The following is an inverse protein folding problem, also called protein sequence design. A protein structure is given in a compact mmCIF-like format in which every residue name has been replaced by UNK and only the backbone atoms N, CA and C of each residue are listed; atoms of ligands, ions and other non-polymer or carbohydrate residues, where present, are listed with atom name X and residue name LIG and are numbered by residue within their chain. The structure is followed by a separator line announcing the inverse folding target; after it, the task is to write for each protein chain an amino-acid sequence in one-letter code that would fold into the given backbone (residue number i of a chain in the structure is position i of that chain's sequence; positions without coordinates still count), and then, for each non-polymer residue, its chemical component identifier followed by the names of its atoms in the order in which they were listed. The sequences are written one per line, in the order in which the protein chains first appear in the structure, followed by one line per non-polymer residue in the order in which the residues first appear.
data_IF_427332442369
#
_entry.id   IF_427332442369
#
_cell.length_a   1.000
_cell.length_b   1.000
_cell.length_c   1.000
_cell.angle_alpha   90.00
_cell.angle_beta   90.00
_cell.angle_gamma   90.00
#
_symmetry.space_group_name_H-M   'P 1'
#
loop_
_entity.id
_entity.type
_entity.pdbx_description
1 polymer ?
#
# COMPACT_ATOMS: atom_id res chain seq x y z
N UNK A 1 -12.12 15.19 4.00
CA UNK A 1 -12.53 16.32 3.16
C UNK A 1 -11.17 15.66 2.02
N UNK A 2 -11.32 15.08 1.40
CA UNK A 2 -10.00 15.09 0.53
C UNK A 2 -9.21 16.38 -0.50
N UNK A 3 -8.51 16.36 0.03
CA UNK A 3 -7.98 18.05 -0.45
C UNK A 3 -6.82 16.99 -1.70
N UNK A 4 -6.53 17.68 -2.89
CA UNK A 4 -5.67 17.34 -4.17
C UNK A 4 -4.51 17.38 -3.98
N UNK A 5 -3.44 16.77 -4.54
CA UNK A 5 -3.81 15.90 -5.87
C UNK A 5 -3.62 14.27 -5.53
N UNK A 6 -4.70 13.54 -5.44
CA UNK A 6 -4.63 12.46 -5.26
C UNK A 6 -4.61 11.70 -7.11
N UNK A 7 -4.03 11.20 -7.43
CA UNK A 7 -3.98 10.42 -8.67
C UNK A 7 -5.13 10.04 -9.09
N UNK A 8 -5.47 10.17 -10.55
CA UNK A 8 -6.33 9.73 -11.24
C UNK A 8 -6.13 8.26 -11.04
N UNK A 9 -7.60 7.55 -10.95
CA UNK A 9 -7.61 6.47 -10.60
C UNK A 9 -7.97 5.46 -12.25
N UNK A 10 -7.28 4.64 -12.70
CA UNK A 10 -7.42 3.93 -13.95
C UNK A 10 -7.92 2.53 -13.71
N UNK A 11 -9.14 2.15 -14.02
CA UNK A 11 -9.11 0.66 -13.79
C UNK A 11 -9.66 0.35 -14.46
N UNK A 12 -9.80 -1.25 -15.03
CA UNK A 12 -9.95 -2.13 -16.15
C UNK A 12 -11.07 -3.69 -15.28
N UNK A 13 -11.67 -3.79 -15.93
CA UNK A 13 -12.41 -4.46 -15.64
C UNK A 13 -12.12 -6.22 -16.00
N UNK A 14 -11.17 -6.16 -17.43
CA UNK A 14 -10.45 -7.33 -17.63
C UNK A 14 -9.00 -7.11 -18.24
N UNK A 15 -8.84 -6.38 -17.06
CA UNK A 15 -6.89 -6.22 -17.44
C UNK A 15 -6.61 -6.14 -18.62
N UNK A 16 -7.66 -5.23 -19.52
CA UNK A 16 -7.08 -4.97 -21.12
C UNK A 16 -8.29 -3.82 -21.34
N UNK A 17 -6.96 -2.58 -21.08
CA UNK A 17 -7.40 -1.38 -21.79
C UNK A 17 -6.30 -1.71 -22.93
N UNK A 18 -7.53 -1.47 -24.11
CA UNK A 18 -6.84 -1.19 -25.42
C UNK A 18 -6.23 0.08 -25.89
N UNK A 19 -4.65 -0.15 -26.38
CA UNK A 19 -4.23 0.68 -26.42
C UNK A 19 -5.24 2.36 -27.57
N UNK A 20 -5.94 2.01 -28.00
CA UNK A 20 -7.23 2.80 -28.44
C UNK A 20 -8.04 3.55 -27.13
N UNK A 21 -8.16 2.99 -26.26
CA UNK A 21 -8.73 3.39 -25.33
C UNK A 21 -8.02 4.12 -24.66
N UNK A 22 -7.08 4.27 -23.65
CA UNK A 22 -6.13 4.70 -23.34
C UNK A 22 -5.81 6.28 -23.62
N UNK A 23 -5.59 5.98 -25.81
CA UNK A 23 -6.00 7.14 -26.37
C UNK A 23 -7.19 8.15 -26.45
N UNK A 24 -8.21 7.41 -26.62
CA UNK A 24 -9.27 8.41 -26.67
C UNK A 24 -9.69 8.92 -25.09
N UNK A 25 -9.04 8.34 -23.91
CA UNK A 25 -9.23 8.87 -22.78
C UNK A 25 -8.81 10.52 -22.72
N UNK A 26 -6.89 9.77 -22.97
CA UNK A 26 -5.83 11.06 -23.05
C UNK A 26 -6.26 12.65 -24.19
N UNK A 27 -6.99 12.14 -25.51
CA UNK A 27 -7.29 12.90 -26.02
C UNK A 27 -8.19 13.67 -25.72
N UNK A 28 -9.69 12.95 -24.94
CA UNK A 28 -10.81 13.45 -24.50
C UNK A 28 -10.31 14.60 -23.24
N UNK A 29 -9.43 14.03 -22.72
CA UNK A 29 -9.05 14.74 -21.38
C UNK A 29 -8.40 16.51 -21.72
N UNK A 30 -7.34 16.15 -23.02
CA UNK A 30 -6.66 17.98 -23.22
C UNK A 30 -7.77 18.48 -24.15
N UNK A 31 -8.72 17.80 -24.72
CA UNK A 31 -9.90 18.36 -25.24
C UNK A 31 -10.62 19.47 -24.45
N UNK A 32 -11.26 18.91 -23.42
CA UNK A 32 -11.82 19.67 -22.10
C UNK A 32 -10.84 20.45 -21.01
N UNK A 33 -9.35 20.23 -21.95
CA UNK A 33 -8.46 20.67 -20.77
C UNK A 33 -7.89 20.29 -19.54
N UNK A 34 -8.16 19.35 -19.00
CA UNK A 34 -8.18 18.79 -17.96
C UNK A 34 -6.83 18.43 -17.48
N UNK A 35 -6.68 19.18 -16.51
CA UNK A 35 -4.80 18.90 -16.10
C UNK A 35 -4.75 17.71 -15.04
N UNK A 36 -4.03 16.64 -16.09
CA UNK A 36 -3.76 15.23 -15.27
C UNK A 36 -2.50 15.30 -14.23
N UNK A 37 -2.17 15.55 -12.82
CA UNK A 37 -1.21 16.17 -12.20
C UNK A 37 -0.01 14.35 -12.09
N UNK A 38 -1.52 13.06 -11.79
CA UNK A 38 -0.84 12.19 -11.98
C UNK A 38 -1.75 10.75 -12.45
N UNK A 39 -1.52 9.84 -12.49
CA UNK A 39 -2.57 8.60 -13.03
C UNK A 39 -2.10 7.52 -12.15
N UNK A 40 -2.80 6.58 -11.61
CA UNK A 40 -2.35 5.37 -10.44
C UNK A 40 -3.31 4.10 -11.55
N UNK A 41 -2.24 3.57 -11.96
CA UNK A 41 -3.13 2.51 -13.26
C UNK A 41 -2.69 0.98 -12.82
N UNK A 42 -3.34 0.30 -12.99
CA UNK A 42 -2.46 -1.33 -14.19
C UNK A 42 -1.08 -1.04 -14.47
N UNK A 43 -0.54 -1.92 -14.71
CA UNK A 43 0.97 -1.02 -15.79
C UNK A 43 1.05 -0.72 -16.66
N UNK A 44 -0.15 -1.74 -17.52
CA UNK A 44 -0.68 -1.52 -18.53
C UNK A 44 -0.94 -0.47 -19.11
N UNK A 45 -2.20 -0.31 -18.42
CA UNK A 45 -2.76 0.85 -19.03
C UNK A 45 -2.39 2.37 -18.19
N UNK A 46 -1.52 2.38 -17.32
CA UNK A 46 -0.35 3.59 -16.90
C UNK A 46 0.27 3.94 -17.82
N UNK A 47 1.28 2.63 -18.70
CA UNK A 47 2.11 2.63 -19.54
C UNK A 47 1.40 3.38 -20.88
N UNK A 48 0.39 2.58 -21.38
CA UNK A 48 -0.32 3.42 -22.63
C UNK A 48 -0.97 4.95 -22.24
N UNK A 49 -1.80 5.45 -21.42
CA UNK A 49 -2.29 6.14 -20.67
C UNK A 49 -1.54 7.27 -20.86
N UNK A 50 0.03 7.04 -20.50
CA UNK A 50 1.26 8.09 -19.74
C UNK A 50 1.80 8.29 -21.21
N UNK A 51 1.69 7.26 -22.30
CA UNK A 51 2.02 7.46 -23.57
C UNK A 51 1.60 8.26 -24.46
N UNK A 52 0.00 7.94 -24.63
CA UNK A 52 -0.77 9.30 -24.94
C UNK A 52 -0.90 10.66 -24.60
N UNK A 53 -1.05 10.57 -23.36
CA UNK A 53 -1.06 11.64 -22.32
C UNK A 53 -0.06 12.89 -22.77
N UNK A 54 1.21 12.02 -22.93
CA UNK A 54 2.29 12.88 -22.86
C UNK A 54 2.81 13.36 -24.84
N UNK A 55 2.00 12.41 -25.31
CA UNK A 55 1.97 13.00 -26.55
C UNK A 55 1.07 14.17 -27.01
N UNK A 56 0.34 14.90 -26.45
CA UNK A 56 -0.94 15.87 -26.34
C UNK A 56 0.14 17.08 -26.18
N UNK A 57 1.31 17.23 -25.87
CA UNK A 57 2.00 18.68 -25.78
C UNK A 57 3.24 18.40 -25.62
N UNK A 58 4.29 18.94 -26.10
CA UNK A 58 5.85 18.57 -26.38
C UNK A 58 6.41 19.46 -24.53
N UNK A 59 5.59 19.95 -23.52
CA UNK A 59 6.48 20.23 -22.63
C UNK A 59 6.51 19.21 -21.67
N UNK A 60 4.75 18.35 -21.66
CA UNK A 60 5.20 17.17 -20.59
C UNK A 60 5.65 16.39 -20.65
N UNK A 61 6.04 16.51 -19.11
CA UNK A 61 7.15 15.01 -18.85
C UNK A 61 6.14 14.15 -17.85
N UNK A 62 6.77 12.79 -18.42
CA UNK A 62 6.39 11.84 -17.12
C UNK A 62 7.25 11.41 -16.21
N UNK A 63 7.03 10.70 -15.02
CA UNK A 63 8.08 10.59 -14.03
C UNK A 63 7.23 9.00 -13.25
N UNK A 64 7.89 8.35 -13.09
CA UNK A 64 7.32 7.21 -12.52
C UNK A 64 7.30 7.63 -11.01
N UNK A 65 6.22 7.30 -9.96
CA UNK A 65 6.49 7.91 -8.42
C UNK A 65 6.28 6.83 -7.48
N UNK A 66 5.55 5.97 -8.56
CA UNK A 66 5.37 4.77 -7.67
C UNK A 66 5.14 3.18 -8.92
N UNK A 67 5.98 2.27 -8.44
CA UNK A 67 6.21 0.73 -9.41
C UNK A 67 5.90 -0.57 -8.13
N UNK A 68 4.24 -0.75 -8.25
CA UNK A 68 4.09 -1.40 -7.18
C UNK A 68 3.26 -3.24 -7.55
N UNK A 69 3.57 -4.10 -6.90
CA UNK A 69 2.74 -5.07 -6.96
C UNK A 69 1.55 -5.60 -6.12
N UNK A 70 0.21 -5.58 -6.48
CA UNK A 70 -0.99 -6.23 -5.81
C UNK A 70 -0.82 -7.32 -5.80
N UNK A 71 -1.03 -7.76 -3.88
CA UNK A 71 -0.64 -9.09 -3.64
C UNK A 71 -2.49 -9.32 -3.02
N UNK A 72 -2.51 -11.01 -3.25
CA UNK A 72 -4.03 -11.45 -2.45
C UNK A 72 -3.65 -12.46 -1.89
N UNK A 73 -4.62 -12.76 -0.56
CA UNK A 73 -4.18 -13.99 0.24
C UNK A 73 -6.02 -14.52 0.55
N UNK A 74 -6.16 -15.77 0.22
CA UNK A 74 -6.71 -16.91 0.61
C UNK A 74 -6.59 -17.54 2.36
N UNK A 75 -5.23 -17.92 1.93
CA UNK A 75 -5.21 -18.88 3.40
C UNK A 75 -3.45 -18.39 3.32
N UNK A 76 -2.85 -18.84 4.66
CA UNK A 76 -2.41 -18.12 5.79
C UNK A 76 -1.54 -19.37 5.86
N UNK A 77 0.01 -19.36 5.88
CA UNK A 77 1.06 -19.68 5.82
C UNK A 77 1.89 -18.91 7.15
N UNK A 78 1.80 -19.82 8.47
CA UNK A 78 2.46 -18.93 9.49
C UNK A 78 3.77 -19.14 9.57
N UNK A 79 4.68 -17.85 9.63
CA UNK A 79 5.79 -18.44 10.48
C UNK A 79 6.13 -19.60 11.38
N UNK A 80 6.93 -20.24 11.38
CA UNK A 80 7.10 -20.94 12.80
C UNK A 80 8.40 -20.73 13.27
N UNK A 81 8.29 -20.61 14.78
CA UNK A 81 9.43 -20.31 15.64
C UNK A 81 9.77 -19.00 16.37
N UNK A 82 8.23 -18.07 15.94
CA UNK A 82 8.69 -17.02 16.21
C UNK A 82 7.98 -16.82 17.49
N UNK A 83 8.42 -15.98 18.59
CA UNK A 83 7.76 -15.30 19.60
C UNK A 83 7.25 -14.07 19.67
N UNK A 84 5.95 -14.23 20.19
CA UNK A 84 5.07 -13.06 20.28
C UNK A 84 4.18 -12.88 19.61
N UNK A 85 3.03 -11.87 20.40
CA UNK A 85 1.56 -12.34 19.87
C UNK A 85 1.08 -10.55 19.19
N UNK A 86 0.10 -10.70 18.34
CA UNK A 86 -0.48 -9.63 18.15
C UNK A 86 -1.61 -8.49 18.78
N UNK A 87 -1.74 -7.79 19.17
CA UNK A 87 -2.19 -7.03 19.76
C UNK A 87 -2.98 -5.65 18.79
N UNK A 88 -3.71 -4.80 19.35
CA UNK A 88 -4.35 -3.62 18.92
C UNK A 88 -3.46 -2.41 19.65
N UNK A 89 -3.24 -1.44 18.78
CA UNK A 89 -2.49 -0.13 19.23
C UNK A 89 -3.49 0.22 20.13
N UNK A 90 -2.89 1.17 21.17
CA UNK A 90 -3.49 1.82 22.07
C UNK A 90 -3.39 3.75 22.12
N UNK A 91 -3.67 4.02 22.80
CA UNK A 91 -2.65 5.21 23.31
C UNK A 91 -1.75 5.33 23.53
N UNK A 92 -1.62 4.26 24.77
CA UNK A 92 -0.14 3.87 25.10
C UNK A 92 1.10 4.39 24.43
N UNK A 93 0.71 3.55 22.51
CA UNK A 93 1.66 3.53 22.16
C UNK A 93 1.78 4.78 21.34
N UNK A 94 1.57 5.98 21.72
CA UNK A 94 1.69 6.93 21.00
C UNK A 94 3.35 7.69 20.98
N UNK A 95 3.84 7.28 22.65
CA UNK A 95 5.41 8.09 22.31
C UNK A 95 6.20 7.24 21.45
N UNK A 96 5.64 6.17 20.34
CA UNK A 96 6.41 5.74 19.33
C UNK A 96 5.87 5.88 17.97
N UNK A 97 5.00 5.50 17.95
CA UNK A 97 4.19 5.16 16.66
C UNK A 97 4.13 6.26 16.06
N UNK A 98 4.25 7.47 16.21
CA UNK A 98 4.33 8.81 15.32
C UNK A 98 5.83 8.49 14.04
N UNK A 99 6.95 7.86 15.46
CA UNK A 99 8.18 7.87 14.50
C UNK A 99 8.32 6.93 14.00
N UNK A 100 7.81 5.72 13.98
CA UNK A 100 7.32 4.52 12.98
C UNK A 100 7.02 5.03 11.67
N UNK A 101 5.39 5.62 11.69
CA UNK A 101 5.23 6.30 10.67
C UNK A 101 5.80 6.70 9.87
N UNK A 102 6.54 7.79 10.73
CA UNK A 102 7.40 8.54 10.25
C UNK A 102 8.61 7.67 9.02
N UNK A 103 9.13 6.66 9.85
CA UNK A 103 9.98 5.92 9.42
C UNK A 103 9.74 5.05 8.18
N UNK A 104 8.44 4.64 8.00
CA UNK A 104 7.60 3.90 6.88
C UNK A 104 7.65 4.84 6.11
N UNK A 105 6.94 6.30 5.88
CA UNK A 105 6.98 6.92 4.89
C UNK A 105 8.02 6.99 3.83
N UNK A 106 9.31 7.64 5.14
CA UNK A 106 10.84 8.06 4.59
C UNK A 106 11.33 6.95 3.53
N UNK A 107 10.70 5.61 3.89
CA UNK A 107 11.13 4.54 2.93
C UNK A 107 10.21 4.22 1.83
N UNK A 108 9.26 4.78 1.77
CA UNK A 108 8.24 4.66 0.60
C UNK A 108 8.54 5.96 -0.43
N UNK A 109 9.46 7.25 0.12
CA UNK A 109 9.22 8.59 -0.76
C UNK A 109 7.45 9.39 -0.18
N UNK A 110 7.29 9.03 0.95
CA UNK A 110 5.79 9.68 1.37
C UNK A 110 5.78 10.12 2.49
N UNK A 111 6.52 11.35 2.36
CA UNK A 111 7.08 12.06 3.88
C UNK A 111 5.90 12.61 4.44
N UNK A 112 5.55 12.68 5.54
CA UNK A 112 4.43 13.17 6.42
C UNK A 112 5.50 14.04 7.66
N UNK A 113 5.18 14.86 8.42
CA UNK A 113 5.33 15.49 9.35
C UNK A 113 5.04 14.25 10.41
N UNK A 114 6.05 14.80 11.16
CA UNK A 114 5.82 14.00 12.69
C UNK A 114 4.00 13.86 13.49
N UNK A 115 3.29 15.55 13.02
CA UNK A 115 2.46 15.88 13.56
C UNK A 115 1.01 15.31 12.69
N UNK A 116 1.46 15.16 11.43
CA UNK A 116 0.02 14.12 10.72
C UNK A 116 0.69 12.65 10.71
N UNK A 117 1.51 12.09 11.52
CA UNK A 117 1.55 10.97 11.35
C UNK A 117 1.23 10.74 13.38
N UNK A 118 0.92 11.42 13.63
CA UNK A 118 0.48 11.45 15.16
C UNK A 118 -0.72 11.33 14.73
N UNK A 119 -1.67 12.63 14.38
CA UNK A 119 -3.13 12.55 13.78
C UNK A 119 -3.42 11.02 13.19
N UNK A 120 -2.76 10.51 12.16
CA UNK A 120 -3.03 9.44 11.77
C UNK A 120 -2.81 8.18 12.47
N UNK A 121 -1.97 8.63 13.80
CA UNK A 121 -1.75 7.43 14.59
C UNK A 121 -3.02 7.04 15.41
N UNK A 122 -3.31 8.39 16.08
CA UNK A 122 -5.07 8.45 16.61
C UNK A 122 -6.16 8.22 15.89
N UNK A 123 -6.13 8.48 14.85
CA UNK A 123 -7.38 8.13 13.67
C UNK A 123 -7.10 6.16 13.74
N UNK A 124 -6.10 5.18 13.39
CA UNK A 124 -5.97 4.30 13.37
C UNK A 124 -6.57 3.75 14.44
N UNK A 125 -5.89 4.29 15.72
CA UNK A 125 -6.52 3.46 17.40
C UNK A 125 -7.96 4.01 17.70
N UNK A 126 -8.27 4.68 17.18
CA UNK A 126 -9.73 5.02 17.46
C UNK A 126 -10.43 4.03 16.80
N UNK A 127 -10.19 3.57 15.43
CA UNK A 127 -11.01 2.77 14.09
C UNK A 127 -10.44 1.28 14.64
N UNK A 128 -9.42 1.34 15.65
CA UNK A 128 -9.50 0.13 16.15
C UNK A 128 -8.31 -0.94 14.85
N UNK A 129 -7.67 -0.11 14.10
CA UNK A 129 -7.23 -0.73 12.92
C UNK A 129 -6.09 -1.09 12.63
N UNK A 130 -5.43 -0.37 13.48
CA UNK A 130 -3.43 -0.46 14.02
C UNK A 130 -3.18 -1.98 14.84
N UNK A 131 -2.55 -2.63 14.28
CA UNK A 131 -1.92 -3.21 15.31
C UNK A 131 -0.76 -3.64 15.19
N UNK A 132 -0.25 -3.68 16.44
CA UNK A 132 1.73 -4.02 16.73
C UNK A 132 1.32 -5.89 17.32
N UNK A 133 3.02 -6.46 16.77
CA UNK A 133 3.77 -7.47 17.51
C UNK A 133 4.06 -7.06 18.72
N UNK A 134 4.31 -8.03 19.12
CA UNK A 134 4.79 -7.52 20.57
C UNK A 134 6.12 -8.78 20.64
N UNK A 135 7.15 -8.83 21.60
CA UNK A 135 8.02 -9.77 22.15
C UNK A 135 8.89 -9.27 23.12
N UNK A 136 8.31 -10.54 23.97
CA UNK A 136 9.54 -10.26 25.11
C UNK A 136 8.72 -9.15 26.04
N UNK A 137 7.59 -8.59 25.60
CA UNK A 137 6.60 -7.35 26.23
C UNK A 137 7.00 -5.93 25.46
N UNK A 138 7.88 -6.09 24.30
CA UNK A 138 8.33 -4.83 23.93
C UNK A 138 7.23 -5.27 22.19
N UNK A 139 7.19 -3.37 22.17
CA UNK A 139 7.23 -3.41 20.37
C UNK A 139 7.66 -3.58 19.78
N UNK A 140 7.41 -4.10 18.57
CA UNK A 140 8.73 -4.73 17.83
C UNK A 140 8.31 -4.89 16.35
N UNK A 141 6.82 -4.48 16.19
CA UNK A 141 6.37 -4.56 14.71
C UNK A 141 5.01 -3.83 14.80
N UNK A 142 4.80 -2.77 13.82
CA UNK A 142 3.26 -2.40 13.44
C UNK A 142 2.83 -2.94 12.24
N UNK A 143 1.72 -2.84 11.65
CA UNK A 143 0.71 -3.15 10.84
C UNK A 143 -0.68 -2.70 11.04
N UNK A 144 -1.16 -2.22 9.48
CA UNK A 144 -2.74 -1.62 9.52
C UNK A 144 -3.94 -2.69 8.94
N UNK A 145 -4.87 -2.80 9.26
CA UNK A 145 -5.91 -2.76 8.06
C UNK A 145 -6.59 -1.74 7.77
N UNK A 146 -6.69 -1.63 6.39
CA UNK A 146 -7.13 -0.99 5.75
C UNK A 146 -7.97 -1.19 4.42
N UNK A 147 -8.89 0.08 4.33
CA UNK A 147 -9.86 -0.23 2.90
C UNK A 147 -10.73 -1.53 3.07
N UNK A 148 -11.39 -1.87 4.03
CA UNK A 148 -12.79 -2.94 3.70
C UNK A 148 -13.20 -2.89 2.28
N UNK A 149 -13.15 -3.44 1.56
CA UNK A 149 -14.16 -3.83 0.61
C UNK A 149 -14.85 -4.75 0.70
N UNK A 150 -16.07 -5.04 0.30
CA UNK A 150 -17.31 -5.93 1.05
C UNK A 150 -16.66 -7.48 1.22
N UNK A 151 -15.99 -8.08 0.61
CA UNK A 151 -15.51 -9.02 0.66
C UNK A 151 -14.18 -9.41 1.10
N UNK A 152 -13.36 -7.98 1.13
CA UNK A 152 -11.40 -8.52 1.58
C UNK A 152 -11.08 -7.06 2.15
N UNK A 153 -10.12 -7.26 2.91
CA UNK A 153 -9.37 -6.32 3.56
C UNK A 153 -7.88 -5.86 3.12
N UNK A 154 -7.59 -4.53 3.41
CA UNK A 154 -6.25 -4.56 2.95
C UNK A 154 -5.18 -4.60 4.18
N UNK A 155 -3.88 -4.98 4.18
CA UNK A 155 -2.81 -4.90 5.18
C UNK A 155 -2.07 -3.80 4.48
N UNK A 156 -1.87 -2.89 5.22
CA UNK A 156 -0.87 -1.86 5.17
C UNK A 156 0.26 -1.50 5.99
N UNK A 157 0.59 -0.09 5.99
CA UNK A 157 1.47 0.26 7.24
C UNK A 157 2.55 -0.56 7.95
N UNK A 158 3.09 -1.67 7.11
CA UNK A 158 3.87 -3.05 7.59
C UNK A 158 5.33 -1.74 8.07
N UNK A 159 5.94 -1.89 9.30
CA UNK A 159 6.88 -1.73 9.47
C UNK A 159 7.48 -1.90 10.88
N UNK A 160 8.60 -2.76 10.72
CA UNK A 160 9.44 -2.84 12.03
C UNK A 160 10.84 -1.97 11.93
N UNK A 161 11.02 -1.14 13.26
CA UNK A 161 12.45 -0.55 13.28
C UNK A 161 13.56 -1.66 12.57
N UNK A 162 14.25 -0.28 12.23
CA UNK A 162 15.10 -0.74 11.38
C UNK A 162 16.58 -1.72 12.19
N UNK A 163 16.85 -1.57 13.44
CA UNK A 163 17.27 -2.46 14.51
C UNK A 163 16.58 -3.80 14.94
N UNK A 164 15.57 -3.73 14.51
CA UNK A 164 14.89 -4.97 15.00
C UNK A 164 14.52 -5.85 13.56
N UNK A 165 14.88 -5.83 12.70
CA UNK A 165 14.64 -6.24 11.38
C UNK A 165 15.38 -7.67 10.76
N UNK A 166 15.50 -8.47 10.49
CA UNK A 166 16.10 -10.00 10.14
C UNK A 166 15.52 -10.75 11.44
N UNK A 167 14.36 -10.60 12.26
CA UNK A 167 13.92 -11.10 13.42
C UNK A 167 12.26 -12.19 12.99
N UNK A 168 11.75 -11.70 12.00
CA UNK A 168 10.32 -11.93 11.10
C UNK A 168 9.58 -11.09 11.77
N UNK A 169 9.52 -10.16 12.72
CA UNK A 169 8.26 -9.84 13.26
C UNK A 169 7.89 -9.30 12.42
N UNK A 170 7.97 -8.10 11.03
CA UNK A 170 6.73 -8.26 10.15
C UNK A 170 6.37 -9.78 9.42
N UNK A 171 6.75 -10.45 9.13
CA UNK A 171 6.06 -11.84 8.70
C UNK A 171 5.04 -11.91 9.91
N UNK A 172 5.15 -12.34 11.41
CA UNK A 172 4.96 -12.74 12.13
C UNK A 172 3.28 -11.91 11.97
N UNK A 173 4.10 -10.06 12.07
CA UNK A 173 2.36 -9.56 12.28
C UNK A 173 1.56 -9.91 10.45
N UNK A 174 1.89 -9.54 9.90
CA UNK A 174 1.12 -9.95 8.56
C UNK A 174 0.68 -11.12 8.37
N UNK A 175 1.06 -12.48 8.85
CA UNK A 175 0.61 -13.55 9.12
C UNK A 175 -0.57 -13.63 9.92
N UNK A 176 -0.51 -13.01 11.21
CA UNK A 176 -1.60 -12.94 12.54
C UNK A 176 -2.46 -12.16 12.11
N UNK A 177 -2.50 -10.87 11.23
CA UNK A 177 -3.01 -9.66 11.03
C UNK A 177 -4.15 -10.88 9.79
N UNK A 178 -3.43 -11.02 8.94
CA UNK A 178 -4.46 -11.86 7.63
C UNK A 178 -5.05 -12.82 8.08
N UNK A 179 -4.90 -13.73 9.74
CA UNK A 179 -5.70 -14.83 9.93
C UNK A 179 -7.11 -14.03 10.63
N UNK A 180 -6.19 -13.14 11.03
CA UNK A 180 -7.80 -12.50 12.01
C UNK A 180 -8.75 -11.96 10.73
N UNK A 181 -8.21 -11.00 9.61
CA UNK A 181 -9.10 -10.20 9.38
C UNK A 181 -9.81 -11.79 8.19
N UNK A 182 -9.65 -12.87 7.58
CA UNK A 182 -10.32 -14.07 7.43
C UNK A 182 -11.02 -14.11 8.65
N UNK A 183 -10.77 -14.75 9.44
CA UNK A 183 -11.25 -14.90 10.38
C UNK A 183 -12.44 -14.41 11.33
N UNK A 184 -12.47 -13.10 11.09
CA UNK A 184 -13.52 -11.69 10.77
C UNK A 184 -14.17 -11.57 9.44
N UNK A 185 -14.08 -12.60 8.86
CA UNK A 185 -15.48 -13.08 7.34
C UNK A 185 -15.06 -12.56 6.34
N UNK A 186 -13.70 -12.29 6.32
CA UNK A 186 -12.82 -11.62 5.08
C UNK A 186 -12.82 -12.59 4.26
N UNK A 187 -13.13 -12.80 2.94
CA UNK A 187 -13.01 -13.83 1.73
C UNK A 187 -11.74 -13.69 1.31
N UNK A 188 -10.51 -12.63 1.56
CA UNK A 188 -9.23 -12.68 0.89
C UNK A 188 -8.49 -11.01 1.88
N UNK A 189 -7.24 -11.43 1.73
CA UNK A 189 -6.56 -10.14 2.18
C UNK A 189 -5.68 -9.59 1.05
N UNK A 190 -5.50 -8.29 0.79
CA UNK A 190 -5.12 -8.01 -0.31
C UNK A 190 -3.42 -7.09 0.47
N UNK A 191 -2.99 -6.64 -0.20
CA UNK A 191 -1.51 -5.38 -0.10
C UNK A 191 -1.15 -5.12 -1.00
N UNK A 192 0.09 -4.01 -0.77
CA UNK A 192 0.79 -3.14 -2.42
C UNK A 192 1.36 -3.45 -1.82
N UNK A 193 3.02 -3.82 -2.09
CA UNK A 193 4.53 -2.95 -1.95
C UNK A 193 5.11 -2.76 -3.07
N UNK A 194 6.28 -2.08 -3.24
CA UNK A 194 7.50 -1.63 -4.13
C UNK A 194 7.94 -3.10 -4.71
N UNK A 195 7.82 -3.11 -5.83
CA UNK A 195 8.82 -4.27 -6.67
C UNK A 195 10.39 -4.04 -6.59
N UNK A 196 10.72 -2.98 -6.81
CA UNK A 196 12.01 -2.54 -5.95
C UNK A 196 12.43 -3.36 -4.40
N UNK A 197 11.89 -3.72 -3.65
CA UNK A 197 12.03 -4.63 -2.39
C UNK A 197 11.94 -5.62 -2.40
N UNK A 198 12.84 -6.05 -2.48
CA UNK A 198 12.81 -7.94 -2.71
C UNK A 198 12.82 -8.47 -1.23
N UNK A 199 12.90 -7.88 -0.12
CA UNK A 199 12.56 -8.02 1.09
C UNK A 199 10.85 -8.32 1.64
N UNK A 200 10.38 -7.18 1.56
CA UNK A 200 8.98 -7.28 1.51
C UNK A 200 8.10 -8.23 0.50
N UNK A 201 8.86 -8.29 -1.04
CA UNK A 201 7.60 -9.41 -1.50
C UNK A 201 8.25 -10.69 -1.11
N UNK A 202 9.40 -11.15 -0.65
CA UNK A 202 9.84 -12.41 0.04
C UNK A 202 8.77 -12.70 0.94
N UNK A 203 9.27 -11.92 1.96
CA UNK A 203 7.84 -11.90 3.20
C UNK A 203 6.80 -12.26 2.92
N UNK A 204 6.32 -11.41 1.75
CA UNK A 204 4.59 -11.50 1.58
C UNK A 204 4.25 -13.31 0.75
N UNK A 205 4.78 -13.50 -0.04
CA UNK A 205 5.01 -14.58 -0.85
C UNK A 205 5.13 -15.69 0.35
N UNK A 206 6.12 -15.77 1.09
CA UNK A 206 6.11 -16.80 2.30
C UNK A 206 5.13 -16.94 3.39
N UNK A 207 4.31 -15.86 3.57
CA UNK A 207 3.00 -15.89 4.00
C UNK A 207 1.92 -16.41 2.92
N UNK A 208 2.02 -16.88 1.97
CA UNK A 208 1.04 -17.30 0.70
C UNK A 208 0.45 -16.02 0.05
N UNK A 209 0.83 -15.18 0.25
CA UNK A 209 0.13 -14.13 -0.82
C UNK A 209 0.71 -14.24 -1.75
N UNK A 210 -0.33 -14.14 -3.11
CA UNK A 210 -0.35 -14.52 -4.83
C UNK A 210 0.02 -13.67 -5.07
N UNK A 211 0.82 -13.15 -6.32
CA UNK A 211 0.89 -12.16 -7.13
C UNK A 211 -0.35 -11.91 -8.12
N UNK A 212 -1.32 -10.63 -7.69
CA UNK A 212 -2.25 -10.29 -8.91
C UNK A 212 -1.61 -9.47 -10.12
N UNK A 213 -1.16 -8.90 -9.90
CA UNK A 213 -1.06 -7.73 -11.36
C UNK A 213 0.11 -6.61 -10.19
N UNK A 214 0.54 -5.98 -11.70
CA UNK A 214 1.60 -4.85 -11.14
C UNK A 214 0.63 -3.20 -11.61
N UNK A 215 0.70 -2.33 -10.22
CA UNK A 215 0.22 -1.20 -10.18
C UNK A 215 1.48 0.14 -10.63
N UNK A 216 1.40 1.31 -11.81
CA UNK A 216 2.17 2.22 -11.89
C UNK A 216 1.18 3.73 -11.40
N UNK A 217 2.61 4.27 -11.07
CA UNK A 217 1.93 5.70 -10.56
C UNK A 217 2.58 6.82 -11.59
N UNK A 218 2.27 7.39 -12.59
CA UNK A 218 2.86 8.47 -13.05
C UNK A 218 2.64 9.68 -12.81
N UNK A 219 3.40 10.75 -12.49
CA UNK A 219 3.59 11.94 -12.37
C UNK A 219 3.51 12.94 -13.73
N UNK A 220 3.05 13.82 -14.27
CA UNK A 220 3.18 14.68 -14.75
C UNK A 220 3.63 16.04 -14.87
N UNK A 221 4.38 16.49 -15.73
CA UNK A 221 4.84 18.08 -15.47
C UNK A 221 5.60 18.49 -15.90
#
# INVERSE_FOLDING_TARGET
MLIPPYSMLMLEKNEEISDEAAKLIADYLNSIQYAVPKVMASKSAGLAFAHHWTGTSPVLRKRVTMDLRLYTLKNVSHPTGLEGTMRKATEQDLPFLPDWIVGMTDETNQLISRKEAENYALERIGTGSLYIWESKGKPVSMAAKTRPNIKGASVNLVYTPKNLRGKGYASALVAALSQHLLDSGFEFCTLFTDLANPTSNKIYQNIGYAPVCDYIEYKFG
#
